data_IF_817021208898
#
_entry.id   IF_817021208898
#
_cell.length_a   1.000
_cell.length_b   1.000
_cell.length_c   1.000
_cell.angle_alpha   90.00
_cell.angle_beta   90.00
_cell.angle_gamma   90.00
#
_symmetry.space_group_name_H-M   'P 1'
#
loop_
_entity.id
_entity.type
_entity.pdbx_description
1 polymer ?
#
# COMPACT_ATOMS: atom_id res chain seq x y z
N UNK A 1 0.20 18.27 18.73
CA UNK A 1 -0.46 17.46 17.49
C UNK A 1 0.36 17.47 16.36
N UNK A 2 0.73 16.41 15.72
CA UNK A 2 0.88 16.67 14.05
C UNK A 2 -0.18 16.39 13.27
N UNK A 3 -0.07 16.45 12.36
CA UNK A 3 -1.15 16.74 11.10
C UNK A 3 -0.59 16.22 9.82
N UNK A 4 -0.79 14.87 9.12
CA UNK A 4 -0.38 14.31 8.25
C UNK A 4 -1.22 13.64 7.32
N UNK A 5 -0.80 12.97 6.01
CA UNK A 5 -1.47 12.65 5.29
C UNK A 5 -2.04 11.00 5.58
N UNK A 6 -2.19 11.05 6.83
CA UNK A 6 -2.44 9.65 7.46
C UNK A 6 -3.15 9.71 8.12
N UNK A 7 -3.63 11.23 8.25
CA UNK A 7 -4.41 12.43 9.79
C UNK A 7 -3.68 12.35 10.98
N UNK A 8 -4.35 12.57 11.94
CA UNK A 8 -3.94 13.44 12.83
C UNK A 8 -2.77 12.16 14.07
N UNK A 9 -1.70 12.65 14.29
CA UNK A 9 -0.68 11.98 15.29
C UNK A 9 -0.79 12.95 16.46
N UNK A 10 -1.15 12.30 17.73
CA UNK A 10 -1.23 12.94 19.01
C UNK A 10 -0.01 12.90 20.01
N UNK A 11 -0.02 13.26 20.49
CA UNK A 11 1.55 13.96 21.44
C UNK A 11 1.73 12.72 22.35
N UNK A 12 2.84 12.01 23.09
CA UNK A 12 2.86 11.07 23.93
C UNK A 12 2.47 9.61 23.82
N UNK A 13 2.46 9.49 22.65
CA UNK A 13 2.37 7.90 21.76
C UNK A 13 0.52 8.16 22.11
N UNK A 14 -0.23 9.36 21.94
CA UNK A 14 -1.26 8.79 22.00
C UNK A 14 -2.39 8.12 20.77
N UNK A 15 -1.85 7.98 19.78
CA UNK A 15 -2.02 7.13 18.81
C UNK A 15 -0.99 6.53 17.83
N UNK A 16 -0.82 5.31 17.14
CA UNK A 16 -1.03 5.13 16.10
C UNK A 16 -1.65 4.95 14.57
N UNK A 17 -1.13 5.46 13.52
CA UNK A 17 -2.19 5.57 12.03
C UNK A 17 -1.16 4.24 11.19
N UNK A 18 -1.45 3.99 10.26
CA UNK A 18 -1.06 2.98 9.61
C UNK A 18 -1.96 2.67 8.24
N UNK A 19 -1.37 2.77 7.14
CA UNK A 19 -1.86 2.41 5.62
C UNK A 19 -2.03 1.24 4.93
N UNK A 20 -2.55 0.76 4.43
CA UNK A 20 -2.53 -0.68 3.40
C UNK A 20 -3.60 -1.32 4.34
N UNK A 21 -4.05 -2.37 3.66
CA UNK A 21 -4.95 -3.76 3.96
C UNK A 21 -4.78 -4.84 4.59
N UNK A 22 -3.15 -4.52 4.53
CA UNK A 22 -2.33 -6.57 4.81
C UNK A 22 -2.34 -7.59 4.14
N UNK A 23 -2.83 -8.68 4.59
CA UNK A 23 -3.08 -9.44 3.33
C UNK A 23 -3.77 -9.64 2.17
N UNK A 24 -4.43 -9.15 1.96
CA UNK A 24 -5.14 -8.66 0.78
C UNK A 24 -4.90 -7.93 -0.32
N UNK A 25 -4.04 -7.01 0.28
CA UNK A 25 -2.74 -5.63 -0.17
C UNK A 25 -1.96 -6.33 -1.78
N UNK A 26 -2.21 -6.15 -3.14
CA UNK A 26 -1.99 -7.03 -4.26
C UNK A 26 -0.61 -7.11 -3.87
N UNK A 27 0.45 -6.05 -3.91
CA UNK A 27 2.19 -5.96 -3.73
C UNK A 27 2.44 -6.59 -2.72
N UNK A 28 2.00 -7.31 -1.81
CA UNK A 28 2.49 -8.49 -0.74
C UNK A 28 2.23 -9.52 -1.23
N UNK A 29 1.48 -9.68 -2.21
CA UNK A 29 1.10 -11.16 -2.90
C UNK A 29 2.04 -10.81 -3.99
N UNK A 30 2.88 -9.74 -4.65
CA UNK A 30 3.59 -9.97 -5.60
C UNK A 30 5.11 -9.47 -5.16
N UNK A 31 5.69 -9.90 -4.20
CA UNK A 31 6.96 -9.18 -3.39
C UNK A 31 8.20 -8.77 -4.25
N UNK A 32 7.83 -9.56 -5.23
CA UNK A 32 8.76 -9.34 -6.42
C UNK A 32 8.28 -8.89 -7.46
N UNK A 33 7.70 -8.50 -7.84
CA UNK A 33 6.84 -7.74 -9.07
C UNK A 33 6.98 -8.40 -10.31
N UNK A 34 6.65 -9.83 -10.08
CA UNK A 34 6.59 -11.27 -10.76
C UNK A 34 5.83 -10.78 -11.82
N UNK A 35 4.30 -10.59 -11.71
CA UNK A 35 3.04 -11.07 -11.93
C UNK A 35 2.64 -9.27 -12.55
N UNK A 36 2.67 -8.47 -11.89
CA UNK A 36 2.54 -6.97 -12.20
C UNK A 36 3.67 -6.25 -13.40
N UNK A 37 3.42 -4.66 -13.74
CA UNK A 37 4.15 -4.45 -14.45
C UNK A 37 3.88 -3.36 -15.35
N UNK A 38 4.29 -2.29 -16.24
CA UNK A 38 3.74 -1.42 -16.81
C UNK A 38 2.72 -1.91 -17.46
N UNK A 39 1.55 -1.42 -17.98
CA UNK A 39 0.51 -1.83 -18.56
C UNK A 39 -0.31 -2.82 -17.92
N UNK A 40 0.14 -3.23 -17.27
CA UNK A 40 -1.47 -3.97 -16.30
C UNK A 40 -2.41 -3.40 -15.92
N UNK A 41 -3.41 -3.72 -16.85
CA UNK A 41 -5.16 -3.80 -16.37
C UNK A 41 -5.60 -3.69 -15.52
N UNK A 42 -6.37 -2.89 -14.71
CA UNK A 42 -6.36 -2.76 -13.34
C UNK A 42 -8.05 -2.11 -13.15
N UNK A 43 -8.24 -2.43 -12.18
CA UNK A 43 -9.47 -1.97 -11.27
C UNK A 43 -9.11 -0.62 -10.72
N UNK A 44 -9.96 0.24 -11.15
CA UNK A 44 -9.13 1.36 -10.86
C UNK A 44 -11.00 2.36 -10.40
N UNK A 45 -11.00 2.86 -8.78
CA UNK A 45 -12.40 3.76 -8.80
C UNK A 45 -13.63 3.30 -9.67
N UNK A 46 -13.89 1.96 -9.60
CA UNK A 46 -14.79 1.34 -10.27
C UNK A 46 -15.11 1.93 -12.08
N UNK A 47 -14.05 1.86 -12.39
CA UNK A 47 -13.45 2.23 -13.61
C UNK A 47 -12.26 1.01 -14.32
N UNK A 48 -11.76 1.15 -15.23
CA UNK A 48 -10.58 0.60 -15.81
C UNK A 48 -9.61 1.34 -15.73
N UNK A 49 -8.58 0.64 -15.23
CA UNK A 49 -6.94 1.73 -15.20
C UNK A 49 -5.69 0.76 -15.47
N UNK A 50 -4.74 1.48 -15.21
CA UNK A 50 -3.83 0.75 -15.94
C UNK A 50 -2.75 0.94 -14.70
N UNK A 51 -1.79 0.31 -14.55
CA UNK A 51 -0.50 0.76 -13.95
C UNK A 51 0.88 1.03 -15.10
N UNK A 52 0.77 2.47 -15.13
CA UNK A 52 1.49 3.02 -16.14
C UNK A 52 3.28 3.11 -15.94
N UNK A 53 3.11 3.45 -14.48
CA UNK A 53 4.68 3.30 -14.01
C UNK A 53 5.26 2.82 -12.59
N UNK A 54 6.56 3.27 -12.05
CA UNK A 54 6.53 3.26 -10.72
C UNK A 54 5.96 4.17 -10.03
N UNK A 55 5.74 4.38 -9.13
CA UNK A 55 5.53 5.71 -8.43
C UNK A 55 6.87 6.33 -7.47
N UNK A 56 6.24 7.76 -7.32
CA UNK A 56 7.65 8.45 -6.64
C UNK A 56 8.04 7.90 -5.64
N UNK A 57 7.50 7.01 -4.87
CA UNK A 57 8.40 6.25 -3.56
C UNK A 57 8.89 4.67 -3.99
N UNK A 58 8.24 4.45 -4.96
CA UNK A 58 9.47 2.92 -5.16
C UNK A 58 10.58 2.77 -5.21
N UNK A 59 10.98 1.50 -4.02
CA UNK A 59 11.93 1.12 -2.90
C UNK A 59 12.15 -0.16 -3.30
N UNK A 60 12.21 -0.88 -4.05
CA UNK A 60 11.58 -2.50 -4.29
C UNK A 60 13.22 -3.07 -3.42
N UNK A 61 14.44 -2.40 -3.73
CA UNK A 61 15.55 -3.04 -2.29
C UNK A 61 15.67 -2.87 -0.91
N UNK A 62 14.24 -2.69 -0.45
CA UNK A 62 13.91 -3.03 0.97
C UNK A 62 14.05 -4.18 1.36
N UNK A 63 14.41 -4.33 2.66
CA UNK A 63 15.09 -5.34 2.94
C UNK A 63 13.38 -6.20 3.21
N UNK A 64 13.34 -7.66 3.51
CA UNK A 64 12.06 -8.98 3.65
C UNK A 64 12.70 -9.30 4.33
N UNK A 65 11.57 -10.14 4.90
CA UNK A 65 11.50 -11.30 5.42
C UNK A 65 11.69 -12.73 4.69
N UNK A 66 11.60 -13.76 5.27
CA UNK A 66 11.87 -14.77 4.81
C UNK A 66 10.73 -15.39 4.08
N UNK A 67 9.52 -15.17 3.82
CA UNK A 67 8.06 -15.09 3.17
C UNK A 67 8.20 -14.36 2.20
N UNK A 68 9.78 -12.83 1.82
CA UNK A 68 9.49 -12.08 0.59
C UNK A 68 9.05 -10.76 0.91
N UNK A 69 8.15 -10.93 1.84
CA UNK A 69 7.33 -9.66 2.48
C UNK A 69 8.31 -8.85 2.80
N UNK A 70 8.14 -7.47 2.25
CA UNK A 70 9.09 -6.13 2.96
C UNK A 70 8.83 -5.70 4.15
N UNK A 71 9.86 -5.18 4.85
CA UNK A 71 10.08 -4.90 6.50
C UNK A 71 9.85 -3.34 5.87
N UNK A 72 9.05 -2.74 5.74
CA UNK A 72 8.49 -1.31 5.10
C UNK A 72 7.98 -1.22 4.02
N UNK A 73 8.11 -0.04 3.69
CA UNK A 73 7.35 0.52 2.37
C UNK A 73 8.72 0.13 1.24
N UNK A 74 8.24 -0.66 0.29
CA UNK A 74 9.01 -1.00 -0.91
C UNK A 74 8.23 -0.60 -2.17
N UNK A 75 7.52 -1.60 -3.29
CA UNK A 75 6.93 -0.92 -4.36
C UNK A 75 5.95 -0.14 -4.32
N UNK A 76 6.02 0.99 -5.20
CA UNK A 76 4.98 1.99 -5.14
C UNK A 76 4.93 1.84 -6.77
N UNK A 77 3.25 2.36 -7.13
CA UNK A 77 2.88 2.22 -8.54
C UNK A 77 2.46 3.67 -9.05
N UNK A 78 2.76 4.06 -10.31
CA UNK A 78 1.74 5.48 -10.99
C UNK A 78 0.62 4.31 -11.69
N UNK A 79 -0.30 5.13 -11.39
CA UNK A 79 -1.44 4.18 -12.04
C UNK A 79 -2.55 5.45 -13.00
N UNK A 80 -2.80 5.37 -13.95
CA UNK A 80 -3.66 5.99 -14.86
C UNK A 80 -4.84 5.65 -14.76
N UNK A 81 -6.53 6.25 -15.37
CA UNK A 81 -7.61 5.85 -15.85
C UNK A 81 -8.03 6.88 -15.90
N UNK A 82 -9.22 7.09 -16.67
CA UNK A 82 -10.66 7.89 -17.02
C UNK A 82 -11.46 8.28 -15.90
N UNK A 83 -11.42 9.14 -15.25
CA UNK A 83 -12.35 9.40 -13.80
C UNK A 83 -13.68 9.75 -14.56
N UNK A 84 -13.97 9.84 -15.62
CA UNK A 84 -15.44 9.39 -16.31
C UNK A 84 -15.84 8.13 -16.29
N UNK A 85 -15.53 7.36 -16.38
CA UNK A 85 -16.08 6.31 -15.83
C UNK A 85 -15.78 5.46 -15.12
N UNK A 86 -15.02 6.04 -13.94
CA UNK A 86 -15.05 5.92 -12.45
C UNK A 86 -16.58 6.28 -11.65
N UNK A 87 -16.68 5.68 -10.50
CA UNK A 87 -17.97 5.46 -10.16
C UNK A 87 -17.59 6.20 -8.55
N UNK A 88 -18.62 7.34 -7.64
CA UNK A 88 -18.40 7.89 -6.92
C UNK A 88 -18.19 7.41 -5.49
N UNK A 89 -18.51 6.08 -5.75
CA UNK A 89 -18.82 4.90 -4.46
C UNK A 89 -17.52 4.55 -4.37
N UNK A 90 -16.43 4.49 -5.44
CA UNK A 90 -14.87 3.96 -4.93
C UNK A 90 -13.73 5.44 -4.84
N UNK A 91 -14.56 6.59 -5.65
CA UNK A 91 -14.11 7.90 -5.70
C UNK A 91 -14.38 8.96 -4.49
N UNK A 92 -13.20 8.97 -3.45
CA UNK A 92 -13.78 9.73 -2.06
C UNK A 92 -13.07 10.97 -2.10
N UNK A 93 -13.27 12.23 -2.72
CA UNK A 93 -13.04 13.23 -1.69
C UNK A 93 -13.05 13.51 -0.45
N UNK A 94 -11.41 13.88 0.03
CA UNK A 94 -12.06 14.22 1.62
C UNK A 94 -10.53 15.22 1.70
N UNK A 95 -10.62 15.56 3.50
CA UNK A 95 -9.71 16.21 3.43
C UNK A 95 -9.48 16.31 4.95
N UNK A 96 -8.06 16.09 5.01
CA UNK A 96 -6.95 16.07 6.53
C UNK A 96 -7.09 17.55 6.95
N UNK A 97 -7.32 17.51 8.25
CA UNK A 97 -7.39 18.85 8.84
C UNK A 97 -5.66 19.07 9.29
N UNK A 98 -5.55 20.28 8.53
CA UNK A 98 -3.99 20.84 8.28
C UNK A 98 -3.15 20.12 7.52
N UNK A 99 -3.55 19.29 6.86
CA UNK A 99 -2.18 18.56 5.96
C UNK A 99 -3.02 19.16 4.26
N UNK A 100 -4.57 18.64 3.82
CA UNK A 100 -5.32 18.90 3.19
C UNK A 100 -6.19 18.32 2.32
N UNK A 101 -6.81 19.17 1.21
CA UNK A 101 -7.49 17.80 -0.02
C UNK A 101 -6.66 16.69 -0.54
N UNK A 102 -7.49 15.68 -0.56
CA UNK A 102 -7.12 14.11 -0.96
C UNK A 102 -8.17 13.27 -1.04
N UNK A 103 -7.54 12.31 -1.57
CA UNK A 103 -8.46 11.25 -2.23
C UNK A 103 -8.60 9.80 -1.76
N UNK A 104 -9.87 9.31 -1.51
CA UNK A 104 -9.34 8.05 -1.24
C UNK A 104 -10.42 7.14 -2.57
N UNK A 105 -9.33 6.02 -2.87
CA UNK A 105 -9.30 5.59 -4.39
C UNK A 105 -9.71 4.03 -3.87
N UNK A 106 -10.45 3.40 -4.59
CA UNK A 106 -10.73 1.74 -4.90
C UNK A 106 -9.44 1.67 -5.74
N UNK A 107 -8.91 0.98 -5.61
CA UNK A 107 -7.82 -0.20 -6.50
C UNK A 107 -7.92 -1.73 -6.08
N UNK A 108 -7.72 -2.52 -7.48
CA UNK A 108 -7.73 -3.83 -7.61
C UNK A 108 -6.95 -4.37 -8.63
N UNK A 109 -6.02 -5.15 -8.33
CA UNK A 109 -5.16 -5.98 -9.08
C UNK A 109 -5.22 -7.11 -9.53
N UNK A 110 -5.93 -7.46 -10.06
CA UNK A 110 -5.61 -9.25 -10.62
C UNK A 110 -4.50 -9.95 -10.83
N UNK A 111 -4.41 -11.61 -10.54
CA UNK A 111 -3.51 -11.55 -10.85
C UNK A 111 -3.40 -12.98 -11.20
N UNK A 112 -3.01 -13.36 -12.40
CA UNK A 112 -2.93 -14.22 -13.17
C UNK A 112 -1.93 -15.68 -12.58
N UNK A 113 -2.91 -16.67 -12.13
CA UNK A 113 -2.77 -17.65 -11.57
C UNK A 113 -1.71 -18.58 -11.98
N UNK A 114 -0.76 -18.77 -13.00
CA UNK A 114 -0.55 -19.80 -14.06
C UNK A 114 0.80 -20.71 -12.73
N UNK A 115 1.38 -20.15 -12.17
CA UNK A 115 2.24 -21.25 -11.05
C UNK A 115 1.63 -21.47 -9.31
N UNK A 116 2.04 -22.47 -9.03
CA UNK A 116 1.75 -22.68 -7.75
C UNK A 116 2.35 -21.90 -6.83
N UNK A 117 3.37 -21.22 -6.97
CA UNK A 117 4.53 -20.19 -6.02
C UNK A 117 3.56 -18.72 -6.05
N UNK A 118 2.66 -18.59 -7.45
CA UNK A 118 1.68 -17.29 -7.06
C UNK A 118 0.69 -17.58 -5.55
N UNK A 119 0.19 -18.78 -5.84
CA UNK A 119 -1.07 -19.70 -4.45
C UNK A 119 0.02 -18.88 -3.40
N UNK A 120 1.07 -19.95 -3.21
CA UNK A 120 1.93 -19.62 -2.18
C UNK A 120 1.99 -18.28 -1.37
N UNK A 121 2.53 -17.31 -2.40
CA UNK A 121 2.92 -15.89 -1.93
C UNK A 121 1.62 -15.62 -1.75
N UNK A 122 0.25 -15.70 -2.17
CA UNK A 122 -1.23 -15.08 -2.13
C UNK A 122 -1.94 -15.08 -0.80
N UNK A 123 -1.03 -16.74 -0.27
CA UNK A 123 -1.56 -17.04 0.62
C UNK A 123 -0.68 -16.78 2.63
N UNK A 124 -0.07 -15.67 2.27
CA UNK A 124 0.49 -14.83 3.38
C UNK A 124 -0.74 -14.27 4.29
N UNK A 125 -0.30 -14.37 5.21
CA UNK A 125 -1.52 -13.74 6.43
C UNK A 125 -0.99 -12.72 7.45
N UNK A 126 -1.90 -12.01 7.69
CA UNK A 126 -1.37 -10.21 8.47
C UNK A 126 -0.57 -10.88 9.87
N UNK A 127 0.10 -11.72 9.65
CA UNK A 127 0.14 -11.90 11.20
C UNK A 127 2.14 -11.73 10.38
N UNK A 128 1.97 -12.47 9.67
CA UNK A 128 3.29 -12.69 8.84
C UNK A 128 3.90 -11.57 7.38
N UNK A 129 3.23 -10.51 7.96
CA UNK A 129 3.36 -8.90 7.20
C UNK A 129 4.14 -7.80 8.39
N UNK A 130 5.08 -7.76 8.21
CA UNK A 130 5.34 -6.64 9.29
C UNK A 130 6.10 -5.54 9.11
N UNK A 131 5.22 -4.12 9.64
CA UNK A 131 6.18 -2.97 9.15
C UNK A 131 6.80 -1.86 10.56
N UNK A 132 7.63 -1.31 10.41
CA UNK A 132 8.15 -0.46 11.79
C UNK A 132 7.92 0.45 11.80
N UNK A 133 7.39 0.53 12.91
CA UNK A 133 7.01 1.76 14.10
C UNK A 133 7.89 2.67 13.76
N UNK A 134 7.36 3.83 13.47
CA UNK A 134 8.02 5.36 13.35
C UNK A 134 7.46 6.55 13.96
N UNK A 135 8.02 7.13 15.01
CA UNK A 135 7.84 8.62 15.54
C UNK A 135 7.91 9.49 14.71
N UNK A 136 6.81 10.47 13.89
CA UNK A 136 7.04 11.28 12.81
C UNK A 136 7.83 12.64 13.51
N UNK A 137 7.60 12.64 14.72
CA UNK A 137 8.00 13.87 15.80
C UNK A 137 9.53 14.39 15.65
N UNK A 138 10.24 13.39 15.11
CA UNK A 138 11.44 13.24 14.82
C UNK A 138 11.84 13.84 13.93
N UNK A 139 12.64 14.86 13.38
CA UNK A 139 12.72 15.94 12.28
C UNK A 139 13.51 15.41 11.78
N UNK A 140 13.84 14.09 11.37
CA UNK A 140 15.03 13.27 10.58
C UNK A 140 14.66 12.25 9.38
N UNK A 141 15.49 12.20 8.28
CA UNK A 141 14.99 11.44 7.30
C UNK A 141 15.12 10.27 7.38
N UNK A 142 16.11 9.60 8.08
CA UNK A 142 16.43 8.72 8.83
C UNK A 142 15.66 8.50 9.99
N UNK A 143 14.16 7.80 10.12
CA UNK A 143 14.02 7.76 11.41
C UNK A 143 14.51 6.73 12.20
N UNK A 144 14.80 6.92 13.63
CA UNK A 144 15.11 5.57 14.59
C UNK A 144 13.41 4.45 14.53
N UNK A 145 13.19 3.39 14.54
CA UNK A 145 12.42 2.07 14.67
C UNK A 145 12.15 2.13 15.77
N UNK A 146 10.71 2.13 16.27
CA UNK A 146 10.28 1.49 18.09
C UNK A 146 9.83 0.28 17.58
N UNK A 147 10.71 -0.77 16.73
CA UNK A 147 10.57 -2.48 16.84
C UNK A 147 9.51 -2.43 15.40
N UNK A 148 9.12 -3.26 15.03
CA UNK A 148 8.11 -4.05 14.76
C UNK A 148 6.89 -4.50 14.62
N UNK A 149 5.93 -4.23 14.16
CA UNK A 149 4.61 -4.85 14.11
C UNK A 149 4.13 -5.32 13.20
N UNK A 150 3.35 -6.61 13.55
CA UNK A 150 2.61 -7.24 12.19
C UNK A 150 1.38 -6.51 11.54
N UNK A 151 1.01 -6.79 10.68
CA UNK A 151 -1.05 -6.39 10.35
C UNK A 151 -1.73 -6.82 11.44
N UNK A 152 -1.37 -8.04 11.64
CA UNK A 152 -2.32 -8.70 12.58
C UNK A 152 -2.98 -8.37 14.14
N UNK A 153 -1.69 -7.69 14.22
CA UNK A 153 -1.39 -6.85 15.75
C UNK A 153 -2.23 -5.39 14.95
N UNK A 154 -1.70 -4.37 14.47
CA UNK A 154 -2.70 -3.40 14.17
C UNK A 154 -4.30 -3.60 13.49
N UNK A 155 -4.62 -4.82 12.95
CA UNK A 155 -6.16 -5.14 12.72
C UNK A 155 -6.74 -5.33 14.67
N UNK A 156 -5.88 -5.82 15.55
CA UNK A 156 -6.68 -5.62 16.42
C UNK A 156 -6.87 -4.38 17.27
N UNK A 157 -6.31 -3.17 16.59
CA UNK A 157 -7.04 -1.44 16.56
C UNK A 157 -5.78 -1.37 18.15
N UNK A 158 -4.89 -1.59 18.34
CA UNK A 158 -3.90 -1.68 19.47
C UNK A 158 -2.58 -2.32 19.80
N UNK A 159 -1.62 -1.31 19.44
CA UNK A 159 -0.60 -1.81 20.08
C UNK A 159 0.38 -1.61 20.80
N UNK A 160 1.37 -2.78 21.18
CA UNK A 160 2.23 -2.28 22.09
C UNK A 160 3.63 -1.19 22.07
N UNK A 161 3.96 -0.19 22.26
CA UNK A 161 5.37 0.19 22.33
C UNK A 161 5.75 1.19 23.49
N UNK A 162 6.22 0.22 24.01
CA UNK A 162 7.46 0.92 25.26
C UNK A 162 6.86 0.05 26.44
N UNK A 163 5.99 -0.72 26.31
CA UNK A 163 5.20 -1.13 27.25
C UNK A 163 4.29 -0.48 27.77
N UNK A 164 3.55 0.38 26.28
CA UNK A 164 2.64 1.74 26.62
C UNK A 164 1.35 0.81 25.54
N UNK A 165 0.42 0.39 25.84
CA UNK A 165 -0.49 0.28 25.24
C UNK A 165 -1.39 1.83 24.47
N UNK A 166 -1.31 1.37 23.13
CA UNK A 166 -1.26 2.44 21.79
C UNK A 166 -2.38 1.90 20.73
N UNK A 167 -3.46 3.02 20.90
CA UNK A 167 -4.62 2.68 19.68
C UNK A 167 -3.89 2.80 17.99
N UNK A 168 -4.67 2.23 17.70
CA UNK A 168 -3.94 1.66 16.19
C UNK A 168 -5.35 1.50 14.98
N UNK A 169 -5.24 2.65 14.27
CA UNK A 169 -6.04 3.51 13.57
C UNK A 169 -5.73 3.00 12.06
N UNK A 170 -6.67 1.91 11.35
CA UNK A 170 -6.13 1.93 9.63
C UNK A 170 -6.81 3.41 8.76
N UNK A 171 -6.05 3.61 7.87
CA UNK A 171 -6.11 4.50 6.79
C UNK A 171 -7.16 4.11 5.68
N UNK A 172 -6.96 2.51 5.49
CA UNK A 172 -7.74 1.97 4.25
C UNK A 172 -8.59 1.11 4.92
N UNK A 173 -9.50 0.84 4.07
CA UNK A 173 -10.81 0.30 4.57
C UNK A 173 -11.19 -1.72 4.06
N UNK A 174 -10.61 -2.30 5.03
CA UNK A 174 -10.76 -4.02 4.64
C UNK A 174 -11.53 -4.45 4.38
N UNK A 175 -13.15 -3.77 4.66
CA UNK A 175 -14.06 -4.25 3.93
C UNK A 175 -14.50 -3.51 2.35
N UNK A 176 -14.13 -2.43 2.39
CA UNK A 176 -14.27 -2.03 0.72
C UNK A 176 -13.56 -2.82 -0.40
N UNK A 177 -11.66 -2.88 0.64
CA UNK A 177 -11.00 -3.80 0.04
C UNK A 177 -11.75 -5.16 -0.38
N UNK A 178 -12.41 -5.83 0.13
CA UNK A 178 -12.81 -7.09 -0.13
C UNK A 178 -13.97 -6.70 -1.27
N UNK A 179 -15.03 -5.65 -1.20
CA UNK A 179 -15.57 -5.52 -2.20
C UNK A 179 -15.28 -5.31 -3.85
N UNK A 180 -14.33 -4.92 -3.66
CA UNK A 180 -13.34 -4.36 -4.96
C UNK A 180 -12.82 -5.74 -5.60
N UNK A 181 -12.21 -6.57 -4.40
CA UNK A 181 -11.97 -7.43 -4.95
C UNK A 181 -12.81 -8.60 -5.88
N UNK A 182 -14.34 -8.90 -5.25
CA UNK A 182 -15.42 -9.74 -5.47
C UNK A 182 -16.28 -8.54 -6.64
N UNK A 183 -16.16 -7.40 -7.01
CA UNK A 183 -17.00 -6.95 -8.16
C UNK A 183 -15.46 -7.10 -9.42
N UNK A 184 -14.28 -6.81 -9.22
CA UNK A 184 -13.34 -7.29 -10.24
C UNK A 184 -13.64 -8.61 -10.39
N UNK A 185 -13.46 -9.70 -9.44
CA UNK A 185 -13.97 -10.77 -9.76
C UNK A 185 -14.91 -11.43 -10.81
N UNK A 186 -16.13 -10.25 -10.59
CA UNK A 186 -17.35 -10.68 -11.67
C UNK A 186 -17.07 -10.25 -12.77
N UNK A 187 -16.52 -8.87 -12.68
CA UNK A 187 -15.91 -8.66 -14.19
C UNK A 187 -15.05 -9.55 -15.13
N UNK A 188 -14.59 -10.20 -14.58
CA UNK A 188 -13.56 -11.26 -14.62
C UNK A 188 -14.27 -12.44 -15.33
N UNK A 189 -15.12 -12.91 -14.51
CA UNK A 189 -16.23 -14.18 -14.97
C UNK A 189 -17.03 -13.81 -16.12
N UNK A 190 -17.71 -12.51 -16.16
CA UNK A 190 -18.19 -11.83 -16.85
C UNK A 190 -17.46 -12.01 -18.14
N UNK A 191 -16.09 -11.78 -18.38
CA UNK A 191 -15.43 -11.35 -19.76
C UNK A 191 -15.59 -9.82 -20.14
N UNK A 192 -16.16 -8.80 -19.01
CA UNK A 192 -16.16 -7.53 -19.17
C UNK A 192 -14.91 -6.91 -19.33
N UNK A 193 -14.11 -7.70 -18.49
CA UNK A 193 -12.95 -7.57 -17.95
C UNK A 193 -11.67 -8.84 -17.92
N UNK A 194 -10.69 -8.41 -19.12
CA UNK A 194 -10.04 -9.49 -19.60
C UNK A 194 -8.47 -8.96 -18.61
N UNK A 195 -7.75 -10.13 -18.09
CA UNK A 195 -6.41 -10.04 -17.51
C UNK A 195 -5.16 -9.40 -18.74
N UNK A 196 -4.66 -9.17 -18.70
CA UNK A 196 -3.32 -8.42 -19.21
C UNK A 196 -1.90 -8.63 -18.97
N UNK A 197 -1.21 -9.16 -19.56
CA UNK A 197 0.06 -9.24 -19.27
C UNK A 197 1.08 -7.90 -19.36
N UNK A 198 1.80 -7.58 -18.42
CA UNK A 198 2.60 -6.25 -18.36
C UNK A 198 3.46 -6.17 -19.36
N UNK A 199 3.52 -5.28 -20.22
CA UNK A 199 4.52 -4.98 -21.53
C UNK A 199 5.62 -4.67 -21.22
N UNK A 200 5.94 -3.82 -19.93
CA UNK A 200 7.29 -3.68 -19.36
C UNK A 200 7.58 -4.18 -18.02
N UNK A 201 8.72 -4.57 -17.29
CA UNK A 201 8.26 -5.15 -15.91
C UNK A 201 8.70 -3.55 -15.08
N UNK A 202 8.54 -3.45 -13.76
CA UNK A 202 8.64 -2.76 -12.72
C UNK A 202 10.05 -2.30 -12.45
N UNK A 203 10.91 -1.45 -12.36
CA UNK A 203 12.59 -1.33 -12.21
C UNK A 203 13.08 -2.18 -10.72
N UNK A 204 13.59 -3.02 -10.65
CA UNK A 204 13.44 -4.07 -9.23
C UNK A 204 14.98 -3.60 -8.50
N UNK A 205 15.93 -3.17 -9.26
CA UNK A 205 16.89 -2.35 -9.12
C UNK A 205 16.62 -0.88 -8.91
N UNK A 206 16.27 -0.22 -8.04
CA UNK A 206 16.22 0.92 -7.67
C UNK A 206 16.18 1.73 -6.35
N UNK A 207 16.92 2.33 -5.82
CA UNK A 207 17.51 2.86 -4.52
C UNK A 207 16.26 4.09 -4.63
N UNK A 208 16.25 4.32 -3.54
CA UNK A 208 14.78 5.28 -3.71
C UNK A 208 15.67 7.18 -3.51
N UNK A 209 15.34 7.83 -4.29
CA UNK A 209 15.85 9.00 -5.27
C UNK A 209 14.86 10.08 -4.50
N UNK A 210 15.47 11.03 -4.02
CA UNK A 210 15.01 12.03 -2.78
C UNK A 210 14.86 13.37 -3.54
N UNK A 211 14.02 14.74 -3.66
CA UNK A 211 14.17 15.25 -4.09
C UNK A 211 14.98 16.25 -3.38
N UNK A 212 16.31 16.38 -3.91
CA UNK A 212 17.66 16.96 -3.05
C UNK A 212 18.03 18.12 -3.74
N UNK A 213 17.31 18.99 -3.73
CA UNK A 213 17.17 20.53 -4.39
C UNK A 213 18.61 21.26 -3.96
N UNK A 214 18.91 20.47 -3.30
CA UNK A 214 20.20 22.15 -2.41
C UNK A 214 21.43 20.53 -1.68
N UNK A 215 21.61 19.25 -2.21
CA UNK A 215 22.55 18.64 -1.30
C UNK A 215 22.32 18.87 0.13
N UNK A 216 23.08 17.32 0.28
CA UNK A 216 22.54 16.82 1.93
C UNK A 216 23.78 17.46 2.87
N UNK A 217 23.54 19.29 3.48
CA UNK A 217 24.25 20.38 4.01
C UNK A 217 23.76 19.55 5.26
N UNK A 218 24.23 18.58 5.89
CA UNK A 218 24.28 17.99 6.96
C UNK A 218 26.21 17.62 7.37
#
# INVERSE_FOLDING_TARGET
>A
PLFTYLGPLQPGLGNAVYANVGAIAPLFNDPDLQLVGVGTRIFLGGGIGYISWEGTQHFPLQKRLANRTPIGPAATLALIGDARQMDPHWVRGCYFKNYGPSLMLGVGIPFPVLREEVVERCAVQDQDIVVPVVDFSIPRRVKPTFGLVSYGQLKTGTIQIEGKSVRAAPLASVARSRQVAQELKQWIEAGSFLLSEPVAPLPLNRTFLPQDLRGSQI
#
